data_IF_901353689684
#
_entry.id   IF_901353689684
#
_cell.length_a   1.000
_cell.length_b   1.000
_cell.length_c   1.000
_cell.angle_alpha   90.00
_cell.angle_beta   90.00
_cell.angle_gamma   90.00
#
_symmetry.space_group_name_H-M   'P 1'
#
loop_
_entity.id
_entity.type
_entity.pdbx_description
1 polymer ?
#
# COMPACT_ATOMS: atom_id res chain seq x y z
N UNK A 1 41.56 11.10 23.16
CA UNK A 1 41.15 12.10 22.21
C UNK A 1 42.22 12.73 21.38
N UNK A 2 42.24 12.95 20.02
CA UNK A 2 43.18 13.34 19.65
C UNK A 2 43.72 14.67 19.80
N UNK A 3 44.90 15.29 19.99
CA UNK A 3 45.22 16.60 20.09
C UNK A 3 45.22 17.38 18.67
N UNK A 4 44.86 18.92 19.00
CA UNK A 4 44.67 19.92 18.18
C UNK A 4 45.82 19.66 16.64
N UNK A 5 47.33 19.08 17.31
CA UNK A 5 48.50 19.51 16.67
C UNK A 5 48.73 17.94 15.87
N UNK A 6 47.86 16.92 16.46
CA UNK A 6 47.76 15.44 15.85
C UNK A 6 46.85 15.78 15.19
N UNK A 7 45.47 16.27 15.43
CA UNK A 7 44.21 16.22 14.06
C UNK A 7 44.68 17.11 12.94
N UNK A 8 45.74 18.04 13.22
CA UNK A 8 45.96 19.03 12.09
C UNK A 8 46.82 18.28 11.19
N UNK A 9 47.74 17.50 11.98
CA UNK A 9 48.95 16.64 11.10
C UNK A 9 48.15 16.02 9.86
N UNK A 10 47.00 14.99 10.36
CA UNK A 10 46.05 14.20 9.81
C UNK A 10 45.01 15.03 8.68
N UNK A 11 44.55 15.90 8.96
CA UNK A 11 44.31 16.60 7.64
C UNK A 11 44.93 16.78 6.99
N UNK A 12 46.23 17.46 7.08
CA UNK A 12 47.54 17.36 6.12
C UNK A 12 47.45 16.40 5.71
N UNK A 13 47.83 15.40 6.15
CA UNK A 13 48.41 14.50 5.08
C UNK A 13 47.31 13.42 4.40
N UNK A 14 45.95 13.88 5.01
CA UNK A 14 44.78 12.89 4.13
C UNK A 14 44.68 13.25 2.46
N UNK A 15 45.16 12.02 1.70
CA UNK A 15 45.21 12.70 0.22
C UNK A 15 43.59 12.10 -0.40
N UNK A 16 42.72 11.13 0.60
CA UNK A 16 41.62 10.57 -0.16
C UNK A 16 40.62 11.16 0.70
N UNK A 17 39.54 10.81 0.49
CA UNK A 17 38.43 11.21 1.37
C UNK A 17 38.29 10.36 2.41
N UNK A 18 38.07 10.47 3.98
CA UNK A 18 38.21 9.28 4.91
C UNK A 18 37.43 9.47 6.22
N UNK A 19 36.91 8.87 6.99
CA UNK A 19 36.43 9.17 8.00
C UNK A 19 37.25 8.68 9.43
N UNK A 20 38.48 9.54 10.51
CA UNK A 20 38.65 9.63 11.24
C UNK A 20 38.28 9.32 12.39
N UNK A 21 38.16 8.81 13.34
CA UNK A 21 38.10 8.32 14.41
C UNK A 21 38.61 9.58 15.70
N UNK A 22 38.39 10.21 16.39
CA UNK A 22 38.98 10.94 17.03
C UNK A 22 39.12 11.35 18.69
N UNK A 23 37.71 10.06 18.90
CA UNK A 23 37.73 9.83 20.50
C UNK A 23 36.25 8.56 20.22
N UNK A 24 36.29 8.16 21.88
CA UNK A 24 35.63 7.04 21.76
C UNK A 24 35.51 7.10 23.60
N UNK A 25 34.57 7.14 24.02
CA UNK A 25 34.29 6.92 25.58
C UNK A 25 33.91 5.14 26.24
N UNK A 26 34.14 4.64 25.17
CA UNK A 26 33.70 3.04 24.97
C UNK A 26 32.47 2.39 24.21
N UNK A 27 32.58 1.43 24.72
CA UNK A 27 31.02 0.31 24.18
C UNK A 27 29.82 1.64 24.08
N UNK A 28 28.74 1.67 23.54
CA UNK A 28 27.95 2.39 23.58
C UNK A 28 27.92 3.64 23.93
N UNK A 29 29.27 4.71 24.26
CA UNK A 29 29.24 5.63 24.67
C UNK A 29 29.04 6.50 23.85
N UNK A 30 29.31 6.23 22.49
CA UNK A 30 29.29 7.13 21.42
C UNK A 30 30.70 7.18 20.75
N UNK A 31 30.99 7.69 19.59
CA UNK A 31 32.24 8.16 19.12
C UNK A 31 31.96 9.36 18.19
N UNK A 32 32.92 9.96 18.36
CA UNK A 32 33.66 11.22 17.76
C UNK A 32 34.57 11.33 16.75
N UNK A 33 33.98 11.33 15.45
CA UNK A 33 34.66 11.10 13.83
C UNK A 33 34.64 12.39 13.62
N UNK A 34 35.79 12.39 12.60
CA UNK A 34 35.80 13.75 11.12
C UNK A 34 36.08 13.00 10.16
N UNK A 35 34.94 13.30 9.64
CA UNK A 35 35.14 13.77 8.00
C UNK A 35 35.85 14.40 6.94
N UNK A 36 36.79 14.04 6.52
CA UNK A 36 37.97 14.78 5.58
C UNK A 36 37.98 14.60 3.66
N UNK A 37 37.52 15.65 3.27
CA UNK A 37 37.24 15.56 2.11
C UNK A 37 38.20 16.32 1.25
N UNK A 38 39.45 15.80 0.47
CA UNK A 38 39.82 16.99 -0.42
C UNK A 38 39.14 17.59 -1.09
N UNK A 39 39.79 18.58 -0.96
CA UNK A 39 39.01 19.46 -2.38
C UNK A 39 40.39 20.42 -3.41
N UNK A 40 40.19 21.03 -4.53
CA UNK A 40 40.79 21.53 -4.84
C UNK A 40 41.33 22.81 -4.89
N UNK A 41 41.15 23.44 -3.75
CA UNK A 41 41.58 24.56 -3.05
C UNK A 41 41.87 24.77 -1.24
N UNK A 42 41.25 23.43 -0.52
CA UNK A 42 41.21 23.62 0.58
C UNK A 42 40.28 22.18 0.73
N UNK A 43 40.29 21.76 2.30
CA UNK A 43 39.78 20.79 2.70
C UNK A 43 38.94 20.74 3.46
N UNK A 44 37.31 19.94 3.24
CA UNK A 44 36.52 19.76 3.71
C UNK A 44 36.14 19.19 5.18
N UNK A 45 36.36 19.72 5.74
CA UNK A 45 36.62 18.77 7.61
C UNK A 45 34.85 18.97 8.17
N UNK A 46 34.65 17.83 8.75
CA UNK A 46 32.93 17.72 9.16
C UNK A 46 33.05 17.00 10.43
N UNK A 47 32.75 17.37 11.63
CA UNK A 47 32.54 16.68 12.62
C UNK A 47 31.30 15.67 12.56
N UNK A 48 31.72 14.31 13.25
CA UNK A 48 30.37 13.12 13.45
C UNK A 48 30.54 12.82 14.29
N UNK A 49 28.78 12.81 15.39
CA UNK A 49 28.73 12.03 15.86
C UNK A 49 28.64 10.72 15.00
N UNK A 50 28.80 9.40 16.10
CA UNK A 50 28.66 7.81 15.79
C UNK A 50 27.77 7.79 17.05
N UNK A 51 26.82 7.16 17.19
CA UNK A 51 25.50 7.08 18.29
C UNK A 51 24.60 5.71 18.22
N UNK A 52 24.44 5.23 18.55
CA UNK A 52 23.66 3.62 19.01
C UNK A 52 22.30 4.57 19.40
N UNK A 53 21.37 4.64 18.51
CA UNK A 53 20.09 4.61 18.84
C UNK A 53 19.22 2.86 18.14
N UNK A 54 18.41 2.57 18.86
CA UNK A 54 17.79 1.44 18.72
C UNK A 54 18.13 0.22 18.34
N UNK A 55 19.37 0.33 18.71
CA UNK A 55 19.99 -0.73 18.64
C UNK A 55 20.96 -1.31 17.13
N UNK A 56 21.11 0.33 16.01
CA UNK A 56 21.48 1.02 14.90
C UNK A 56 22.53 2.09 15.39
N UNK A 57 23.66 1.59 14.57
CA UNK A 57 24.41 2.42 14.63
C UNK A 57 23.76 3.89 13.56
N UNK A 58 23.83 4.80 14.72
CA UNK A 58 23.62 6.41 13.14
C UNK A 58 24.47 7.24 13.50
N UNK A 59 25.24 8.52 12.05
CA UNK A 59 26.06 9.02 12.17
C UNK A 59 25.23 10.35 11.59
N UNK A 60 25.47 11.54 12.52
CA UNK A 60 24.90 12.56 12.43
C UNK A 60 26.06 13.66 12.26
N UNK A 61 25.68 14.63 11.41
CA UNK A 61 27.11 15.86 11.20
C UNK A 61 26.72 16.85 12.58
N UNK A 62 27.92 17.23 13.58
CA UNK A 62 27.42 17.87 14.35
C UNK A 62 28.25 19.04 13.93
N UNK A 63 28.90 19.23 13.13
CA UNK A 63 29.49 20.48 12.96
C UNK A 63 30.91 20.53 12.07
N UNK A 64 31.11 21.93 11.63
CA UNK A 64 32.85 22.02 10.29
C UNK A 64 34.22 22.57 11.64
N UNK A 65 34.77 21.89 11.15
CA UNK A 65 36.14 22.65 11.95
C UNK A 65 36.86 23.50 10.97
N UNK A 66 37.44 24.41 11.20
CA UNK A 66 37.69 24.87 12.78
C UNK A 66 36.74 25.46 13.31
N UNK A 67 35.51 25.83 12.36
CA UNK A 67 34.28 26.26 13.41
C UNK A 67 33.84 26.28 14.64
N UNK A 68 33.94 25.01 14.84
CA UNK A 68 33.83 23.89 16.07
C UNK A 68 35.18 23.25 16.72
N UNK A 69 35.53 23.87 17.64
CA UNK A 69 36.78 23.47 18.29
C UNK A 69 36.60 21.41 18.77
N UNK A 70 37.57 20.81 18.55
CA UNK A 70 37.56 19.39 19.29
C UNK A 70 36.97 19.61 21.04
N UNK A 71 37.07 20.15 21.73
CA UNK A 71 36.84 20.48 22.62
C UNK A 71 34.82 21.01 22.91
N UNK A 72 34.03 21.53 21.74
CA UNK A 72 32.94 21.74 21.59
C UNK A 72 32.47 20.44 20.98
N UNK A 73 33.56 20.23 19.84
CA UNK A 73 32.65 18.88 19.43
C UNK A 73 32.16 17.26 20.24
N UNK A 74 32.92 17.70 21.41
CA UNK A 74 33.14 16.89 22.51
C UNK A 74 32.00 16.79 23.11
N UNK A 75 31.59 18.11 23.46
CA UNK A 75 30.65 18.69 24.43
C UNK A 75 29.28 18.23 23.71
N UNK A 76 29.23 18.34 22.35
CA UNK A 76 28.04 18.18 21.45
C UNK A 76 27.52 16.70 21.56
N UNK A 77 28.59 16.04 21.11
CA UNK A 77 28.60 14.28 21.24
C UNK A 77 27.69 13.94 22.52
N UNK A 78 28.60 14.40 24.02
CA UNK A 78 27.70 14.14 24.94
C UNK A 78 26.61 14.55 25.06
N UNK A 79 26.31 15.75 24.71
CA UNK A 79 24.90 16.19 24.86
C UNK A 79 23.92 14.82 23.75
N UNK A 80 24.22 14.76 22.67
CA UNK A 80 23.61 13.43 22.13
C UNK A 80 23.80 12.69 22.72
N UNK A 81 24.70 12.37 22.95
CA UNK A 81 24.97 10.36 23.87
C UNK A 81 23.58 10.63 25.35
N UNK A 82 23.68 11.52 25.47
CA UNK A 82 22.69 11.96 27.00
C UNK A 82 21.26 11.73 26.25
N UNK A 83 21.01 12.80 25.55
CA UNK A 83 19.91 12.64 24.86
C UNK A 83 19.59 11.34 23.81
N UNK A 84 20.52 10.56 23.58
CA UNK A 84 20.25 9.21 23.02
C UNK A 84 20.14 7.79 24.28
N UNK A 85 20.20 8.30 25.31
CA UNK A 85 20.05 7.69 26.68
C UNK A 85 19.22 7.68 27.09
N UNK A 86 18.74 9.34 26.60
CA UNK A 86 17.06 9.40 27.37
C UNK A 86 16.16 8.01 26.98
N UNK A 87 15.78 7.39 28.11
CA UNK A 87 15.07 5.93 27.55
C UNK A 87 13.91 6.87 27.61
N UNK A 88 13.01 5.91 26.24
CA UNK A 88 11.43 6.23 25.99
C UNK A 88 10.61 6.57 26.94
N UNK A 89 10.53 6.45 28.11
CA UNK A 89 10.22 7.59 29.67
C UNK A 89 10.22 8.63 29.64
N UNK A 90 11.19 9.73 29.15
CA UNK A 90 11.13 10.84 28.77
C UNK A 90 10.81 11.35 27.56
N UNK A 91 10.31 10.56 26.70
CA UNK A 91 9.63 10.90 25.20
C UNK A 91 8.19 11.21 25.84
N UNK A 92 7.53 12.66 26.06
CA UNK A 92 6.58 12.88 27.13
C UNK A 92 5.57 12.07 26.60
N UNK A 93 4.57 11.51 27.98
CA UNK A 93 3.30 11.13 27.84
C UNK A 93 2.49 12.03 26.84
N UNK A 94 1.58 11.46 25.83
CA UNK A 94 1.46 12.46 25.06
C UNK A 94 1.84 12.25 23.74
N UNK A 95 1.58 13.69 22.64
CA UNK A 95 1.73 13.92 21.15
C UNK A 95 0.89 14.66 20.51
N UNK A 96 1.17 15.28 19.95
CA UNK A 96 0.37 16.10 18.51
C UNK A 96 -0.31 14.98 17.98
N UNK A 97 -1.64 15.25 17.42
CA UNK A 97 -2.59 15.04 16.05
C UNK A 97 -1.45 14.30 15.17
N UNK A 98 -1.04 15.38 14.43
CA UNK A 98 0.08 15.28 13.25
C UNK A 98 0.86 14.07 13.94
N UNK A 99 1.56 14.33 14.60
CA UNK A 99 2.07 13.30 15.23
C UNK A 99 2.30 11.28 15.46
N UNK A 100 1.07 11.81 16.20
CA UNK A 100 0.31 10.48 16.19
C UNK A 100 0.08 9.87 14.50
N UNK A 101 -0.79 10.42 13.96
CA UNK A 101 -1.02 10.20 12.55
C UNK A 101 0.89 9.76 11.49
N UNK A 102 1.90 10.22 11.81
CA UNK A 102 2.59 10.01 11.17
C UNK A 102 3.28 9.05 11.96
N UNK A 103 3.09 8.84 13.01
CA UNK A 103 4.07 7.63 13.96
C UNK A 103 3.01 5.66 13.49
N UNK A 104 1.40 6.12 13.07
CA UNK A 104 0.65 5.04 12.58
C UNK A 104 0.91 4.95 11.49
N UNK A 105 1.36 6.07 10.85
CA UNK A 105 1.66 5.40 9.20
C UNK A 105 2.70 4.31 8.95
N UNK A 106 4.22 5.44 9.93
CA UNK A 106 5.40 4.48 9.84
C UNK A 106 5.30 2.99 10.00
N UNK A 107 4.08 2.71 10.97
CA UNK A 107 3.59 1.41 11.82
C UNK A 107 2.86 0.58 10.48
N UNK A 108 2.02 1.11 9.61
CA UNK A 108 2.13 0.53 8.49
C UNK A 108 2.88 0.44 7.88
N UNK A 109 3.50 1.45 7.34
CA UNK A 109 4.82 0.94 6.20
C UNK A 109 5.92 0.32 6.91
N UNK A 110 6.39 -0.04 7.91
CA UNK A 110 6.74 -1.45 9.22
C UNK A 110 6.44 -2.52 8.65
N UNK A 111 5.19 -2.67 8.18
CA UNK A 111 4.31 -4.14 8.12
C UNK A 111 4.01 -4.11 6.24
N UNK A 112 4.32 -3.47 5.65
CA UNK A 112 4.51 -3.45 3.82
C UNK A 112 2.55 -3.12 3.80
N UNK A 113 1.72 -2.61 4.55
CA UNK A 113 0.61 -2.33 4.24
C UNK A 113 0.08 -1.46 3.22
N UNK A 114 -0.93 -2.20 2.12
CA UNK A 114 -1.15 -1.62 0.77
C UNK A 114 -1.75 -0.76 1.16
N UNK A 115 -2.56 -0.30 2.18
CA UNK A 115 -3.24 0.83 2.79
C UNK A 115 -2.82 2.21 3.08
N UNK A 116 -1.38 2.32 3.23
CA UNK A 116 -0.31 3.14 3.62
C UNK A 116 -0.38 4.57 2.52
N UNK A 117 -0.95 4.63 1.27
CA UNK A 117 -0.77 5.69 0.27
C UNK A 117 -2.56 6.59 0.71
N UNK A 118 -3.47 5.68 1.05
CA UNK A 118 -4.97 5.99 1.41
C UNK A 118 -5.06 6.53 2.71
N UNK A 119 -4.22 5.96 3.48
CA UNK A 119 -4.31 6.50 5.18
C UNK A 119 -3.60 7.08 5.06
N UNK A 120 -2.21 7.73 4.64
CA UNK A 120 -1.43 9.15 3.91
C UNK A 120 -2.26 9.74 4.01
N UNK A 121 -3.09 9.82 2.76
CA UNK A 121 -4.60 10.83 1.95
C UNK A 121 -5.29 11.16 2.95
N UNK A 122 -6.05 10.31 3.76
CA UNK A 122 -6.85 10.55 4.42
C UNK A 122 -6.67 11.80 5.88
N UNK A 123 -5.01 10.92 6.01
CA UNK A 123 -5.20 11.89 7.68
C UNK A 123 -4.31 13.24 7.77
N UNK A 124 -3.17 12.88 6.12
CA UNK A 124 -2.08 13.79 6.39
C UNK A 124 -2.18 15.05 4.93
N UNK A 125 -2.60 14.35 3.79
CA UNK A 125 -2.37 15.24 2.65
C UNK A 125 -3.15 15.06 1.55
N UNK A 126 -4.13 14.84 2.05
CA UNK A 126 -5.76 15.50 1.42
C UNK A 126 -6.02 16.78 1.35
N UNK A 127 -7.04 17.06 0.29
CA UNK A 127 -7.69 18.74 0.94
C UNK A 127 -8.74 18.33 1.76
N UNK A 128 -9.25 17.02 2.54
CA UNK A 128 -9.75 17.27 3.89
C UNK A 128 -9.02 16.64 4.67
N UNK A 129 -7.72 16.49 4.87
CA UNK A 129 -7.06 16.10 5.91
C UNK A 129 -7.36 15.71 7.00
N UNK A 130 -7.50 14.90 7.93
CA UNK A 130 -7.50 14.45 9.38
C UNK A 130 -7.06 15.63 10.69
N UNK A 131 -5.54 15.49 10.00
CA UNK A 131 -4.96 16.26 10.90
C UNK A 131 -5.17 17.95 10.97
N UNK A 132 -5.56 18.50 9.53
CA UNK A 132 -5.74 19.90 9.32
C UNK A 132 -7.14 20.21 10.09
N UNK A 133 -7.75 19.26 10.31
CA UNK A 133 -9.32 19.54 10.70
C UNK A 133 -9.41 19.40 12.37
N UNK A 134 -8.76 18.06 12.97
CA UNK A 134 -8.89 18.06 14.43
C UNK A 134 -7.55 18.80 14.99
N UNK A 135 -6.27 19.92 14.06
CA UNK A 135 -5.83 20.56 15.02
C UNK A 135 -4.58 19.98 14.86
N UNK A 136 -3.35 19.93 14.05
CA UNK A 136 -2.48 19.25 14.06
C UNK A 136 -1.28 19.47 14.87
N UNK A 137 -0.83 20.41 15.73
CA UNK A 137 -0.27 20.78 16.86
C UNK A 137 -0.67 20.49 17.92
N UNK A 138 -2.32 20.31 18.01
CA UNK A 138 -3.41 19.86 19.02
C UNK A 138 -2.57 18.76 19.85
N UNK A 139 -3.05 18.55 21.00
CA UNK A 139 -2.85 16.96 21.92
C UNK A 139 -3.55 16.31 21.28
N UNK A 140 -3.43 14.52 20.76
CA UNK A 140 -3.81 13.90 20.54
C UNK A 140 -5.06 13.62 21.70
N UNK A 141 -4.30 13.18 22.76
CA UNK A 141 -5.44 12.91 24.25
C UNK A 141 -6.61 14.19 23.89
N UNK A 142 -7.27 15.23 23.66
CA UNK A 142 -7.81 16.50 23.75
C UNK A 142 -8.52 16.42 22.64
N UNK A 143 -8.40 15.33 21.71
CA UNK A 143 -9.45 15.12 20.64
C UNK A 143 -10.58 14.82 21.38
N UNK A 144 -11.90 15.14 21.21
CA UNK A 144 -13.18 14.87 21.27
C UNK A 144 -13.91 14.30 20.55
N UNK A 145 -15.02 13.46 21.08
CA UNK A 145 -15.99 12.87 20.27
C UNK A 145 -16.68 13.89 19.34
N UNK A 146 -16.55 14.73 19.76
CA UNK A 146 -17.57 15.96 19.08
C UNK A 146 -16.80 16.73 18.43
N UNK A 147 -15.69 17.13 18.43
CA UNK A 147 -14.59 17.09 17.15
C UNK A 147 -14.42 16.16 16.40
N UNK A 148 -14.94 14.80 16.40
CA UNK A 148 -14.47 13.99 14.95
C UNK A 148 -16.21 13.61 14.33
N UNK A 149 -17.12 14.23 15.42
CA UNK A 149 -17.97 14.16 14.70
C UNK A 149 -18.45 15.64 13.46
N UNK A 150 -18.41 16.64 14.00
CA UNK A 150 -18.07 18.01 13.80
C UNK A 150 -17.66 17.78 12.41
N UNK A 151 -16.44 17.45 12.33
CA UNK A 151 -15.67 16.84 11.27
C UNK A 151 -15.76 16.03 10.09
N UNK A 152 -16.64 15.16 10.76
CA UNK A 152 -17.35 14.14 9.75
C UNK A 152 -18.89 14.46 9.45
N UNK A 153 -19.41 15.51 9.47
CA UNK A 153 -20.78 15.98 9.23
C UNK A 153 -20.24 16.96 8.38
N UNK A 154 -19.37 17.84 8.36
CA UNK A 154 -19.13 18.69 6.89
C UNK A 154 -18.64 17.71 5.85
N UNK A 155 -18.38 16.80 6.17
CA UNK A 155 -17.76 15.66 4.68
C UNK A 155 -18.87 15.14 4.74
N UNK A 156 -19.88 14.72 5.25
CA UNK A 156 -21.42 14.30 5.00
C UNK A 156 -22.19 15.36 4.34
N UNK A 157 -22.07 16.83 4.81
CA UNK A 157 -22.80 17.82 3.88
C UNK A 157 -22.48 18.20 3.37
N UNK A 158 -21.46 17.93 2.51
CA UNK A 158 -20.73 17.50 1.08
C UNK A 158 -21.13 17.02 0.27
N UNK A 159 -22.33 15.81 0.46
CA UNK A 159 -22.91 14.61 0.13
C UNK A 159 -22.08 13.40 0.26
N UNK A 160 -20.66 13.06 0.50
CA UNK A 160 -19.88 12.64 0.42
C UNK A 160 -20.01 11.16 1.38
N UNK A 161 -20.43 10.65 1.80
CA UNK A 161 -21.52 9.93 2.77
C UNK A 161 -20.04 8.77 3.15
N UNK A 162 -19.53 8.28 1.84
CA UNK A 162 -18.90 6.40 1.88
C UNK A 162 -17.16 7.36 2.50
N UNK A 163 -17.40 8.96 1.76
CA UNK A 163 -15.77 9.45 2.60
C UNK A 163 -15.76 9.72 3.85
N UNK A 164 -17.07 10.32 4.46
CA UNK A 164 -17.25 10.32 5.73
C UNK A 164 -16.78 8.99 6.94
N UNK A 165 -17.33 7.83 6.31
CA UNK A 165 -17.25 6.72 7.00
C UNK A 165 -15.91 6.15 7.11
N UNK A 166 -15.33 6.04 6.00
CA UNK A 166 -13.85 5.69 5.31
C UNK A 166 -12.88 6.74 6.49
N UNK A 167 -13.13 7.97 6.65
CA UNK A 167 -12.17 8.64 7.32
C UNK A 167 -12.49 8.61 8.86
N UNK A 168 -14.16 8.07 9.35
CA UNK A 168 -13.89 7.26 10.17
C UNK A 168 -13.47 6.58 10.99
N UNK A 169 -13.42 5.43 9.95
CA UNK A 169 -12.55 4.30 10.08
C UNK A 169 -10.76 4.46 10.17
N UNK A 170 -10.69 5.14 9.51
CA UNK A 170 -9.13 5.22 9.34
C UNK A 170 -8.82 6.18 10.74
N UNK A 171 -9.39 7.04 11.22
CA UNK A 171 -8.94 7.55 12.49
C UNK A 171 -9.24 6.53 13.88
N UNK A 172 -10.33 6.23 13.76
CA UNK A 172 -10.55 4.95 14.84
C UNK A 172 -9.48 3.67 14.33
N UNK A 173 -8.85 3.74 13.57
CA UNK A 173 -8.34 2.54 13.61
C UNK A 173 -6.86 3.36 14.18
N UNK A 174 -6.25 4.47 14.22
CA UNK A 174 -4.89 5.43 14.49
C UNK A 174 -5.14 5.59 15.42
N UNK A 175 -6.06 5.90 16.74
CA UNK A 175 -6.36 5.63 17.56
C UNK A 175 -6.42 5.38 18.56
N UNK A 176 -6.73 3.85 18.09
CA UNK A 176 -7.06 2.13 18.82
C UNK A 176 -5.56 2.03 18.60
N UNK A 177 -4.68 1.99 17.81
CA UNK A 177 -3.04 1.73 17.32
C UNK A 177 -3.04 2.48 18.89
N UNK A 178 -2.51 3.85 18.73
CA UNK A 178 -2.18 4.39 19.85
C UNK A 178 -2.51 4.17 21.25
N UNK A 179 -3.64 3.97 21.60
CA UNK A 179 -4.15 3.41 23.03
C UNK A 179 -2.95 2.29 23.17
N UNK A 180 -3.52 0.91 21.87
CA UNK A 180 -2.41 0.41 22.53
C UNK A 180 -1.01 0.22 22.25
N UNK A 181 -0.52 1.33 21.45
CA UNK A 181 1.57 0.37 21.20
C UNK A 181 2.30 0.78 22.57
N UNK A 182 2.27 1.58 23.68
CA UNK A 182 2.67 1.13 24.85
C UNK A 182 2.92 -0.14 25.50
N UNK A 183 1.59 -0.89 25.37
CA UNK A 183 1.72 -2.51 25.18
C UNK A 183 2.55 -3.14 24.74
N UNK A 184 2.85 -2.70 22.97
CA UNK A 184 3.61 -3.60 22.13
C UNK A 184 5.02 -3.89 22.66
N UNK A 185 5.14 -5.15 22.53
CA UNK A 185 6.79 -5.23 23.32
C UNK A 185 7.48 -5.25 22.32
N UNK A 186 6.77 -5.18 21.06
CA UNK A 186 7.69 -5.65 19.38
C UNK A 186 8.07 -4.31 19.08
N UNK A 187 7.56 -3.15 19.56
CA UNK A 187 7.57 -1.95 18.69
C UNK A 187 8.68 -1.19 19.83
N UNK A 188 10.18 -1.34 19.64
CA UNK A 188 11.11 -0.63 20.64
C UNK A 188 10.69 1.01 20.55
N UNK A 189 9.62 1.73 19.60
CA UNK A 189 9.54 2.90 19.72
C UNK A 189 8.20 3.00 20.39
N UNK A 190 7.74 2.10 20.82
CA UNK A 190 6.62 1.90 21.59
C UNK A 190 6.16 3.33 22.87
N UNK A 191 4.99 3.99 22.98
CA UNK A 191 5.06 4.95 23.22
C UNK A 191 3.91 5.06 24.02
N UNK A 192 3.62 6.12 24.83
CA UNK A 192 2.69 6.23 26.02
C UNK A 192 1.87 7.55 25.25
N UNK A 193 0.33 7.38 24.34
CA UNK A 193 0.20 8.52 23.56
C UNK A 193 -0.90 9.23 24.38
N UNK A 194 -0.66 9.40 25.75
CA UNK A 194 -1.71 9.72 26.88
C UNK A 194 -3.17 9.54 26.48
N UNK A 195 -3.71 8.60 25.72
CA UNK A 195 -4.72 8.09 25.82
C UNK A 195 -5.59 7.31 26.51
N UNK A 196 -6.46 7.35 27.09
CA UNK A 196 -7.54 6.46 27.76
C UNK A 196 -9.03 5.90 27.08
N UNK A 197 -9.07 6.41 26.14
CA UNK A 197 -10.58 6.32 25.61
C UNK A 197 -10.09 6.25 23.87
N UNK A 198 -10.52 5.56 22.87
CA UNK A 198 -10.73 6.27 21.03
C UNK A 198 -11.79 6.91 21.36
N UNK A 199 -11.66 8.29 21.25
CA UNK A 199 -12.80 9.05 20.89
C UNK A 199 -13.50 9.00 19.85
N UNK A 200 -13.38 7.95 18.99
CA UNK A 200 -14.10 8.00 17.28
C UNK A 200 -14.88 6.41 18.18
N UNK A 201 -15.04 6.06 19.37
CA UNK A 201 -15.70 4.28 20.01
C UNK A 201 -17.16 4.97 19.86
N UNK A 202 -17.56 5.92 20.10
CA UNK A 202 -19.15 6.87 20.39
C UNK A 202 -19.50 7.32 19.04
N UNK A 203 -18.59 7.82 18.15
CA UNK A 203 -19.00 8.04 17.06
C UNK A 203 -19.48 6.79 15.87
N UNK A 204 -21.03 7.40 16.15
CA UNK A 204 -22.17 5.88 14.86
C UNK A 204 -21.41 6.17 13.68
N UNK A 205 -21.09 5.13 13.77
CA UNK A 205 -20.89 4.24 11.92
C UNK A 205 -22.30 4.45 11.36
N UNK A 206 -21.71 5.18 10.00
CA UNK A 206 -23.14 4.84 9.04
C UNK A 206 -22.78 3.56 8.49
N UNK A 207 -23.75 2.71 8.56
CA UNK A 207 -24.23 1.78 7.76
C UNK A 207 -24.75 1.82 6.32
N UNK A 208 -25.27 3.21 6.51
CA UNK A 208 -25.97 3.76 5.31
C UNK A 208 -25.07 3.97 3.63
N UNK A 209 -24.05 4.52 4.24
CA UNK A 209 -22.53 4.81 3.51
C UNK A 209 -22.24 4.61 2.37
N UNK A 210 -22.15 2.95 2.76
CA UNK A 210 -21.83 1.83 1.55
C UNK A 210 -23.37 0.92 0.92
N UNK A 211 -24.05 1.20 0.53
CA UNK A 211 -25.11 0.39 -0.35
C UNK A 211 -24.43 -0.41 -1.49
N UNK A 212 -24.21 -1.82 -0.68
CA UNK A 212 -23.97 -3.06 -1.68
C UNK A 212 -24.79 -2.40 -3.29
N UNK A 213 -24.03 -2.45 -4.21
CA UNK A 213 -24.65 -2.65 -5.56
C UNK A 213 -24.98 -4.02 -6.16
N UNK A 214 -26.56 -4.02 -6.76
CA UNK A 214 -26.76 -5.66 -6.96
C UNK A 214 -26.68 -5.23 -8.47
N UNK A 215 -26.28 -4.92 -9.30
CA UNK A 215 -26.22 -5.01 -10.52
C UNK A 215 -25.35 -6.36 -11.21
N UNK A 216 -26.26 -7.08 -11.88
CA UNK A 216 -25.77 -7.95 -13.09
C UNK A 216 -25.85 -7.65 -14.05
N UNK A 217 -25.19 -8.00 -15.22
CA UNK A 217 -25.33 -7.89 -16.46
C UNK A 217 -26.34 -8.97 -17.00
N UNK A 218 -27.21 -8.41 -17.85
CA UNK A 218 -27.50 -9.66 -18.47
C UNK A 218 -27.03 -10.19 -19.71
N UNK A 219 -26.99 -11.54 -20.38
CA UNK A 219 -26.51 -11.82 -21.49
C UNK A 219 -26.27 -11.05 -22.68
N UNK A 220 -27.99 -9.94 -23.11
CA UNK A 220 -27.66 -9.25 -24.30
C UNK A 220 -26.83 -8.30 -23.97
N UNK A 221 -26.35 -7.61 -22.84
CA UNK A 221 -26.03 -6.53 -22.28
C UNK A 221 -24.17 -6.94 -22.33
N UNK A 222 -23.91 -8.24 -21.85
CA UNK A 222 -22.41 -8.93 -21.79
C UNK A 222 -21.95 -8.73 -23.27
N UNK A 223 -23.00 -9.26 -24.01
CA UNK A 223 -23.01 -9.30 -25.15
C UNK A 223 -22.25 -7.81 -26.16
N UNK A 224 -23.54 -7.14 -25.60
CA UNK A 224 -22.71 -5.39 -26.31
C UNK A 224 -21.27 -4.95 -25.40
N UNK A 225 -21.55 -5.40 -24.28
CA UNK A 225 -19.54 -4.79 -23.44
C UNK A 225 -18.65 -5.99 -24.46
N UNK A 226 -18.72 -6.69 -24.99
CA UNK A 226 -17.84 -7.33 -25.73
C UNK A 226 -17.34 -7.48 -26.64
N UNK A 227 -18.73 -6.90 -27.88
CA UNK A 227 -18.63 -6.38 -29.14
C UNK A 227 -18.65 -4.91 -29.32
N UNK A 228 -18.13 -4.32 -28.20
CA UNK A 228 -18.19 -2.83 -28.46
C UNK A 228 -16.76 -2.46 -28.77
N UNK A 229 -16.49 -1.89 -30.06
CA UNK A 229 -15.28 -1.17 -30.30
C UNK A 229 -15.07 -0.20 -30.04
N UNK A 230 -13.27 0.43 -30.00
CA UNK A 230 -12.91 1.17 -29.19
C UNK A 230 -11.25 1.22 -29.05
N UNK A 231 -10.78 2.28 -29.44
CA UNK A 231 -8.79 2.01 -29.33
C UNK A 231 -8.49 2.09 -27.84
N UNK A 232 -9.08 2.13 -26.87
CA UNK A 232 -9.28 2.39 -25.79
C UNK A 232 -8.75 0.85 -25.08
N UNK A 233 -7.67 0.22 -24.65
CA UNK A 233 -7.01 -1.17 -24.40
C UNK A 233 -8.03 -1.44 -23.03
N UNK A 234 -8.69 -0.45 -22.19
CA UNK A 234 -9.76 -0.64 -21.65
C UNK A 234 -10.87 -1.90 -21.63
N UNK A 235 -11.38 -1.52 -22.62
CA UNK A 235 -12.08 -2.58 -23.02
C UNK A 235 -11.63 -4.64 -23.04
N UNK A 236 -10.22 -4.62 -23.37
CA UNK A 236 -9.79 -5.65 -23.40
C UNK A 236 -9.51 -6.38 -21.99
N UNK A 237 -9.54 -5.27 -20.78
CA UNK A 237 -9.44 -5.74 -19.03
C UNK A 237 -11.15 -5.92 -18.95
N UNK A 238 -12.20 -5.13 -19.67
CA UNK A 238 -13.45 -5.51 -19.38
C UNK A 238 -14.15 -6.50 -20.12
N UNK A 239 -13.27 -7.50 -21.00
CA UNK A 239 -13.81 -8.74 -21.79
C UNK A 239 -12.47 -9.75 -21.15
N UNK A 240 -11.56 -9.40 -20.54
CA UNK A 240 -11.14 -10.65 -19.94
C UNK A 240 -11.74 -10.75 -18.18
N UNK A 241 -12.07 -9.62 -17.50
CA UNK A 241 -13.15 -9.98 -16.37
C UNK A 241 -14.16 -10.43 -16.55
N UNK A 242 -14.62 -10.10 -17.78
CA UNK A 242 -15.89 -11.11 -17.61
C UNK A 242 -15.43 -12.52 -18.20
N UNK A 243 -14.48 -12.80 -18.93
CA UNK A 243 -14.35 -14.08 -19.18
C UNK A 243 -13.85 -14.87 -18.23
N UNK A 244 -13.15 -14.31 -16.93
CA UNK A 244 -12.57 -14.95 -15.96
C UNK A 244 -13.04 -14.92 -15.25
N UNK A 245 -13.86 -13.34 -14.38
CA UNK A 245 -14.34 -13.40 -13.33
C UNK A 245 -13.34 -12.74 -11.82
N UNK A 246 -12.06 -12.45 -12.93
CA UNK A 246 -10.91 -11.74 -11.89
C UNK A 246 -11.50 -10.48 -11.30
N UNK A 247 -10.24 -9.92 -10.79
CA UNK A 247 -10.82 -8.62 -9.94
C UNK A 247 -9.34 -7.47 -11.22
N UNK A 248 -10.13 -6.32 -11.98
CA UNK A 248 -10.09 -5.85 -12.13
C UNK A 248 -8.08 -5.34 -12.13
N UNK A 249 -8.21 -5.05 -10.58
CA UNK A 249 -6.41 -4.51 -10.66
C UNK A 249 -5.75 -5.93 -10.62
N UNK A 250 -6.06 -7.09 -10.73
CA UNK A 250 -5.72 -8.63 -10.99
C UNK A 250 -4.93 -8.53 -12.83
N UNK A 251 -6.30 -8.31 -13.03
CA UNK A 251 -6.43 -8.23 -14.51
C UNK A 251 -5.42 -7.14 -15.51
N UNK A 252 -4.86 -6.07 -15.25
CA UNK A 252 -4.19 -4.92 -15.25
C UNK A 252 -2.80 -5.16 -15.20
N UNK A 253 -2.67 -6.44 -14.09
CA UNK A 253 -1.23 -6.54 -13.62
C UNK A 253 -0.34 -7.74 -14.46
N UNK A 254 -1.35 -8.37 -15.41
CA UNK A 254 -0.88 -9.62 -16.01
C UNK A 254 -0.15 -9.39 -17.60
N UNK A 255 0.79 -9.88 -17.42
CA UNK A 255 2.35 -10.49 -18.38
C UNK A 255 1.84 -11.38 -18.75
N UNK A 256 2.60 -10.99 -20.30
CA UNK A 256 2.55 -12.30 -20.85
C UNK A 256 3.36 -13.67 -20.28
N UNK A 257 4.40 -13.81 -19.85
CA UNK A 257 4.98 -14.72 -18.96
C UNK A 257 4.15 -15.61 -17.95
N UNK A 258 3.05 -14.60 -17.40
CA UNK A 258 2.18 -15.41 -16.75
C UNK A 258 1.20 -16.26 -16.70
N UNK A 259 1.48 -16.17 -17.95
CA UNK A 259 -0.09 -17.17 -19.26
C UNK A 259 1.09 -18.43 -19.88
N UNK A 260 0.25 -19.47 -19.65
CA UNK A 260 0.82 -20.94 -20.01
C UNK A 260 0.21 -21.33 -20.91
N UNK A 261 -0.20 -20.99 -22.00
CA UNK A 261 -0.64 -21.30 -23.49
C UNK A 261 -1.00 -22.48 -23.44
N UNK A 262 -0.32 -23.62 -22.78
CA UNK A 262 -0.31 -24.88 -23.12
C UNK A 262 -1.39 -25.46 -22.27
N UNK A 263 -1.03 -25.24 -20.76
CA UNK A 263 -2.24 -25.55 -20.10
C UNK A 263 -2.85 -24.89 -19.76
N UNK A 264 -2.72 -24.11 -20.48
CA UNK A 264 -4.25 -22.88 -21.28
C UNK A 264 -4.74 -22.38 -19.32
N UNK A 265 -3.76 -21.90 -18.63
CA UNK A 265 -3.82 -21.64 -17.47
C UNK A 265 -3.17 -19.91 -17.61
N UNK A 266 -3.94 -18.87 -17.00
CA UNK A 266 -3.37 -17.75 -15.99
C UNK A 266 -2.75 -18.40 -15.09
N UNK A 267 -1.53 -18.45 -14.55
CA UNK A 267 -0.55 -18.34 -12.86
C UNK A 267 0.04 -17.55 -12.48
N UNK A 268 -1.18 -16.75 -11.98
CA UNK A 268 -1.22 -15.27 -11.23
C UNK A 268 -0.15 -15.34 -10.31
N UNK A 269 1.02 -14.65 -9.80
CA UNK A 269 1.60 -14.53 -8.60
C UNK A 269 1.26 -14.32 -7.38
N UNK A 270 1.58 -14.65 -6.29
CA UNK A 270 1.19 -13.93 -5.37
C UNK A 270 1.05 -12.48 -4.90
N UNK A 271 2.41 -11.79 -5.49
CA UNK A 271 2.82 -10.10 -5.52
C UNK A 271 1.70 -9.10 -6.32
N UNK A 272 0.76 -10.05 -7.27
CA UNK A 272 -0.25 -9.43 -7.94
C UNK A 272 -1.30 -9.59 -7.69
N UNK A 273 -1.67 -10.78 -6.42
CA UNK A 273 -3.16 -10.83 -6.03
C UNK A 273 -3.20 -9.99 -5.06
N UNK A 274 -4.87 -9.68 -4.73
CA UNK A 274 -4.74 -9.02 -3.71
C UNK A 274 -4.57 -9.57 -2.05
N UNK A 275 -3.84 -8.84 -1.21
CA UNK A 275 -3.09 -9.01 -0.09
C UNK A 275 -1.59 -9.94 -0.39
N UNK A 276 -1.02 -10.27 -1.33
CA UNK A 276 -0.20 -10.68 -1.84
C UNK A 276 0.94 -11.92 -0.78
N UNK A 277 -0.53 -12.54 -0.36
CA UNK A 277 -0.26 -13.97 0.31
C UNK A 277 -0.26 -15.53 0.05
N UNK A 278 -1.05 -15.56 -1.45
CA UNK A 278 -0.99 -16.73 -2.32
C UNK A 278 -1.34 -16.36 -3.70
N UNK A 279 -0.26 -17.39 -4.80
CA UNK A 279 -0.36 -17.05 -6.04
C UNK A 279 -1.96 -17.78 -6.24
N UNK A 280 -2.11 -17.97 -7.66
CA UNK A 280 -3.63 -17.94 -8.14
C UNK A 280 -3.58 -18.79 -9.52
N UNK A 281 -3.69 -19.82 -9.63
CA UNK A 281 -4.28 -20.16 -10.77
C UNK A 281 -5.59 -20.26 -11.12
N UNK A 282 -5.62 -19.81 -12.79
CA UNK A 282 -7.08 -19.76 -13.20
C UNK A 282 -7.08 -19.92 -14.72
N UNK A 283 -8.00 -21.02 -14.59
CA UNK A 283 -8.07 -21.92 -16.09
C UNK A 283 -8.71 -20.65 -16.98
N UNK A 284 -8.16 -20.85 -18.34
CA UNK A 284 -8.78 -20.25 -19.26
C UNK A 284 -9.79 -20.73 -20.12
N UNK A 285 -10.82 -20.51 -20.45
CA UNK A 285 -12.02 -20.97 -21.35
C UNK A 285 -11.16 -20.19 -22.80
N UNK A 286 -11.92 -21.19 -24.23
CA UNK A 286 -10.87 -20.46 -25.32
C UNK A 286 -11.20 -19.31 -25.73
N UNK A 287 -12.08 -18.56 -25.55
CA UNK A 287 -12.14 -17.00 -25.74
C UNK A 287 -10.85 -16.43 -25.09
N UNK A 288 -10.58 -16.99 -23.40
CA UNK A 288 -10.20 -15.87 -23.10
C UNK A 288 -8.68 -16.40 -23.64
N UNK A 289 -8.16 -17.35 -23.91
CA UNK A 289 -6.82 -18.34 -24.99
C UNK A 289 -6.95 -17.29 -25.51
N UNK A 290 -7.69 -17.20 -26.52
CA UNK A 290 -7.77 -16.26 -27.96
C UNK A 290 -7.61 -15.04 -27.59
N UNK A 291 -7.89 -14.03 -27.30
CA UNK A 291 -8.22 -12.68 -26.44
C UNK A 291 -6.71 -12.55 -26.15
N UNK A 292 -6.02 -13.56 -25.03
CA UNK A 292 -4.46 -13.33 -24.41
C UNK A 292 -3.51 -13.82 -25.77
N UNK A 293 -3.63 -14.89 -26.41
CA UNK A 293 -3.11 -14.94 -27.76
C UNK A 293 -2.52 -13.58 -27.74
N UNK A 294 -3.73 -13.05 -28.75
CA UNK A 294 -3.75 -11.79 -29.61
C UNK A 294 -2.79 -10.58 -28.96
N UNK A 295 -3.45 -10.16 -27.82
CA UNK A 295 -2.82 -9.30 -26.64
C UNK A 295 -1.24 -9.48 -26.49
N UNK A 296 -0.84 -10.81 -26.25
CA UNK A 296 0.92 -10.87 -26.10
C UNK A 296 1.34 -11.15 -27.51
N UNK A 297 1.07 -11.46 -28.84
CA UNK A 297 0.97 -11.03 -30.00
C UNK A 297 1.59 -9.93 -30.31
N UNK A 298 0.61 -8.65 -30.03
CA UNK A 298 0.41 -6.98 -30.18
C UNK A 298 1.73 -6.91 -29.48
N UNK A 299 2.43 -7.08 -28.10
CA UNK A 299 3.52 -6.82 -27.57
C UNK A 299 4.71 -7.17 -27.88
N UNK A 300 4.94 -8.52 -28.55
CA UNK A 300 6.29 -9.34 -28.85
C UNK A 300 6.53 -10.04 -27.88
N UNK A 301 5.44 -10.54 -27.03
CA UNK A 301 5.29 -11.91 -26.00
C UNK A 301 6.03 -11.22 -24.63
N UNK A 302 6.51 -9.70 -24.12
CA UNK A 302 6.93 -9.80 -23.57
C UNK A 302 5.98 -8.60 -21.88
N UNK A 303 6.37 -8.53 -21.38
CA UNK A 303 6.00 -7.35 -20.13
C UNK A 303 4.18 -7.03 -20.42
N UNK A 304 3.70 -5.91 -19.47
CA UNK A 304 1.72 -5.82 -19.16
C UNK A 304 1.08 -6.26 -20.52
N UNK A 305 0.38 -6.22 -20.55
CA UNK A 305 -0.74 -6.39 -21.49
C UNK A 305 -1.12 -5.44 -21.70
N UNK A 306 -1.54 -4.77 -20.45
CA UNK A 306 -2.00 -3.38 -20.55
C UNK A 306 -1.37 -2.20 -20.10
N UNK A 307 0.16 -1.75 -20.47
CA UNK A 307 1.12 -1.29 -19.91
C UNK A 307 0.16 0.68 -19.95
N UNK A 308 0.94 1.77 -19.10
CA UNK A 308 0.72 2.39 -19.14
C UNK A 308 1.26 3.34 -20.30
N UNK A 309 0.34 4.15 -21.03
CA UNK A 309 0.17 4.93 -22.18
C UNK A 309 1.29 5.94 -21.57
N UNK A 310 1.06 6.75 -20.67
CA UNK A 310 2.50 7.73 -19.87
C UNK A 310 2.61 7.36 -18.18
N UNK A 311 3.81 7.79 -18.10
CA UNK A 311 3.78 7.69 -16.37
C UNK A 311 3.01 8.34 -15.75
N UNK A 312 2.09 7.59 -15.34
CA UNK A 312 1.17 7.80 -14.45
C UNK A 312 1.55 8.69 -13.15
N UNK A 313 0.80 9.45 -12.27
CA UNK A 313 1.32 10.32 -11.36
C UNK A 313 1.53 9.22 -9.98
N UNK A 314 1.21 7.91 -10.14
CA UNK A 314 1.27 7.37 -9.10
C UNK A 314 2.60 6.28 -9.77
N UNK A 315 3.22 6.27 -10.99
CA UNK A 315 4.30 5.80 -11.54
C UNK A 315 4.25 4.05 -11.79
N UNK A 316 2.32 4.07 -11.83
CA UNK A 316 2.26 2.81 -11.93
C UNK A 316 2.89 2.26 -13.67
N UNK A 317 3.19 0.80 -14.24
CA UNK A 317 3.64 0.29 -15.13
C UNK A 317 2.38 0.34 -16.16
N UNK A 318 1.34 -0.26 -15.49
CA UNK A 318 0.41 -0.66 -16.49
C UNK A 318 -0.82 0.63 -16.45
N UNK A 319 -2.21 -0.08 -17.12
CA UNK A 319 -3.07 1.55 -17.07
C UNK A 319 -3.90 1.27 -15.64
N UNK A 320 -4.26 2.27 -15.25
CA UNK A 320 -5.03 2.71 -14.58
C UNK A 320 -6.51 1.78 -14.24
N UNK A 321 -7.06 1.58 -12.63
CA UNK A 321 -8.09 1.33 -13.06
C UNK A 321 -9.23 2.36 -13.49
N UNK A 322 -9.03 3.80 -13.06
CA UNK A 322 -9.92 4.93 -13.56
C UNK A 322 -9.75 4.63 -15.39
N UNK A 323 -8.64 4.54 -15.81
CA UNK A 323 -8.79 4.27 -17.41
C UNK A 323 -9.89 2.94 -17.83
N UNK A 324 -9.96 2.17 -16.68
CA UNK A 324 -11.31 1.16 -17.27
C UNK A 324 -13.00 1.58 -16.11
N UNK A 325 -12.44 2.31 -15.78
CA UNK A 325 -13.89 2.98 -15.11
C UNK A 325 -14.61 3.86 -16.75
N UNK A 326 -13.77 4.79 -17.36
CA UNK A 326 -13.55 5.43 -18.66
C UNK A 326 -14.53 4.69 -19.32
N UNK A 327 -13.91 3.58 -19.77
CA UNK A 327 -14.34 2.84 -20.97
C UNK A 327 -15.89 2.16 -20.40
N UNK A 328 -16.00 1.58 -19.36
CA UNK A 328 -16.96 0.95 -18.90
C UNK A 328 -18.01 2.34 -18.80
N UNK A 329 -17.85 3.62 -18.69
CA UNK A 329 -18.54 4.79 -19.15
C UNK A 329 -19.63 5.29 -19.95
N UNK A 330 -18.41 5.03 -21.20
CA UNK A 330 -18.14 5.00 -22.92
C UNK A 330 -19.36 4.14 -23.46
N UNK A 331 -19.55 3.09 -22.46
CA UNK A 331 -20.44 2.12 -23.52
C UNK A 331 -22.09 2.50 -23.07
N UNK A 332 -22.64 3.71 -24.08
CA UNK A 332 -24.01 3.82 -23.19
C UNK A 332 -25.06 2.55 -24.09
N UNK A 333 -24.63 1.41 -24.94
CA UNK A 333 -25.76 0.63 -25.64
C UNK A 333 -25.82 -0.19 -24.58
N UNK A 334 -25.69 -0.13 -23.01
CA UNK A 334 -25.62 -0.60 -22.00
C UNK A 334 -26.22 0.10 -20.76
N UNK A 335 -26.70 -0.58 -20.01
CA UNK A 335 -27.13 0.28 -18.32
C UNK A 335 -26.27 1.01 -17.66
N UNK A 336 -25.84 1.66 -16.90
CA UNK A 336 -24.72 2.51 -16.07
C UNK A 336 -24.16 0.84 -15.35
N UNK A 337 -23.22 0.80 -15.27
CA UNK A 337 -22.08 -0.60 -14.55
C UNK A 337 -20.85 -0.19 -14.39
N UNK A 338 -20.40 -0.90 -13.53
CA UNK A 338 -18.93 -0.23 -13.12
C UNK A 338 -17.92 -1.61 -13.60
N UNK A 339 -16.84 -1.85 -13.87
CA UNK A 339 -15.68 -2.84 -13.84
C UNK A 339 -16.05 -4.10 -12.90
N UNK A 340 -16.31 -3.71 -11.81
CA UNK A 340 -16.65 -4.98 -10.83
C UNK A 340 -18.11 -5.68 -11.37
N UNK A 341 -18.59 -4.79 -11.44
CA UNK A 341 -20.03 -5.53 -11.98
C UNK A 341 -19.89 -6.59 -12.81
N UNK A 342 -18.96 -6.86 -13.37
CA UNK A 342 -18.87 -8.02 -14.72
C UNK A 342 -18.24 -9.24 -13.88
N UNK A 343 -17.73 -8.75 -12.75
CA UNK A 343 -16.81 -10.17 -11.35
C UNK A 343 -18.05 -10.54 -11.31
N UNK A 344 -19.28 -8.91 -10.51
CA UNK A 344 -20.42 -10.03 -10.11
C UNK A 344 -21.14 -10.46 -10.79
N UNK A 345 -21.29 -10.46 -12.14
CA UNK A 345 -22.06 -11.19 -13.32
C UNK A 345 -21.59 -12.29 -13.09
N UNK A 346 -20.09 -12.26 -13.30
CA UNK A 346 -19.55 -13.66 -13.52
C UNK A 346 -19.84 -14.75 -12.66
N UNK A 347 -19.82 -14.27 -11.21
CA UNK A 347 -20.50 -15.04 -9.86
C UNK A 347 -21.56 -15.53 -10.13
N UNK A 348 -22.77 -14.85 -10.10
CA UNK A 348 -23.85 -15.12 -10.24
C UNK A 348 -24.40 -16.05 -11.35
N UNK A 349 -24.15 -15.77 -12.73
CA UNK A 349 -23.72 -16.19 -13.98
C UNK A 349 -23.45 -17.78 -13.92
N UNK A 350 -22.27 -17.33 -13.08
CA UNK A 350 -21.60 -19.28 -13.31
C UNK A 350 -22.27 -19.90 -12.47
N UNK A 351 -23.66 -19.73 -11.74
CA UNK A 351 -24.20 -20.28 -10.75
C UNK A 351 -25.50 -21.03 -11.71
N UNK A 352 -25.77 -20.24 -13.04
CA UNK A 352 -26.54 -20.52 -14.28
C UNK A 352 -26.43 -21.40 -15.09
N UNK A 353 -24.70 -21.52 -15.14
CA UNK A 353 -24.17 -22.81 -15.62
C UNK A 353 -23.73 -23.76 -14.91
N UNK A 354 -24.23 -23.94 -13.36
CA UNK A 354 -23.72 -25.11 -13.08
C UNK A 354 -23.19 -25.55 -12.25
N UNK A 355 -22.07 -24.19 -11.82
CA UNK A 355 -20.85 -24.55 -11.44
C UNK A 355 -21.26 -24.13 -9.96
N UNK A 356 -20.36 -25.33 -9.03
CA UNK A 356 -20.66 -25.41 -7.46
C UNK A 356 -20.31 -23.60 -6.77
N UNK A 357 -20.79 -23.40 -5.49
CA UNK A 357 -20.45 -22.16 -5.36
C UNK A 357 -19.25 -22.00 -4.81
N UNK A 358 -19.03 -23.08 -4.18
CA UNK A 358 -17.40 -23.27 -3.60
C UNK A 358 -16.22 -23.47 -4.52
N UNK A 359 -16.65 -24.09 -5.69
CA UNK A 359 -15.30 -24.10 -6.77
C UNK A 359 -15.64 -22.53 -7.84
N UNK A 360 -16.62 -21.25 -7.33
CA UNK A 360 -16.90 -19.75 -7.88
C UNK A 360 -16.28 -19.02 -7.03
N UNK A 361 -16.31 -19.31 -5.56
CA UNK A 361 -15.63 -18.86 -4.46
C UNK A 361 -13.74 -18.89 -4.65
N UNK A 362 -13.58 -19.94 -5.31
CA UNK A 362 -11.91 -20.38 -5.43
C UNK A 362 -11.56 -20.08 -6.41
N UNK A 363 -12.57 -20.22 -7.59
CA UNK A 363 -12.43 -19.42 -8.52
C UNK A 363 -11.86 -17.65 -8.98
N UNK A 364 -12.40 -17.22 -7.89
CA UNK A 364 -12.77 -15.73 -7.50
C UNK A 364 -11.74 -15.34 -6.44
N UNK A 365 -10.86 -16.42 -6.00
CA UNK A 365 -9.75 -16.28 -4.75
C UNK A 365 -10.76 -15.56 -3.70
N UNK A 366 -11.84 -16.00 -3.01
CA UNK A 366 -12.67 -15.25 -2.29
C UNK A 366 -12.22 -16.23 -1.22
N UNK A 367 -11.90 -15.75 0.00
CA UNK A 367 -11.22 -15.84 1.45
C UNK A 367 -12.19 -17.02 1.88
N UNK A 368 -12.21 -18.22 2.04
CA UNK A 368 -12.76 -19.57 2.80
C UNK A 368 -12.35 -18.88 4.08
N UNK A 369 -13.43 -19.04 5.08
CA UNK A 369 -13.24 -18.06 6.49
C UNK A 369 -13.42 -19.44 7.34
N UNK A 370 -13.83 -20.77 6.94
CA UNK A 370 -13.55 -21.67 7.68
C UNK A 370 -11.72 -22.15 8.47
N UNK A 371 -11.81 -22.95 9.48
CA UNK A 371 -10.76 -22.66 10.38
C UNK A 371 -10.56 -24.50 9.29
N UNK A 372 -10.84 -25.21 9.29
CA UNK A 372 -10.60 -26.68 8.56
C UNK A 372 -10.32 -26.34 7.10
N UNK A 373 -10.75 -25.44 6.05
CA UNK A 373 -10.21 -25.45 5.01
C UNK A 373 -8.80 -24.37 4.91
N UNK A 374 -8.55 -23.29 6.14
CA UNK A 374 -8.00 -22.63 5.95
C UNK A 374 -6.07 -23.55 6.23
N UNK A 375 -6.78 -24.18 6.93
CA UNK A 375 -5.27 -24.84 7.90
C UNK A 375 -5.24 -26.11 7.28
N UNK A 376 -5.71 -27.28 6.71
CA UNK A 376 -5.97 -28.65 6.71
C UNK A 376 -6.09 -28.57 5.36
N UNK A 377 -6.84 -28.10 4.33
CA UNK A 377 -7.03 -28.39 2.81
C UNK A 377 -5.75 -27.23 1.97
N UNK A 378 -5.38 -28.43 1.65
CA UNK A 378 -3.97 -27.82 0.98
C UNK A 378 -4.18 -28.52 -0.75
N UNK A 379 -5.09 -28.98 -1.13
CA UNK A 379 -5.77 -29.28 -2.38
C UNK A 379 -6.07 -28.08 -3.45
N UNK A 380 -5.48 -27.98 -4.57
CA UNK A 380 -5.35 -26.80 -5.31
C UNK A 380 -6.16 -26.62 -6.42
N UNK A 381 -7.71 -27.82 -6.12
CA UNK A 381 -8.58 -27.84 -6.99
C UNK A 381 -8.76 -27.46 -8.64
N UNK A 382 -7.09 -27.70 -8.80
CA UNK A 382 -7.45 -27.27 -10.15
C UNK A 382 -8.04 -27.88 -11.40
N UNK A 383 -8.58 -29.52 -10.95
CA UNK A 383 -9.30 -30.07 -11.70
C UNK A 383 -10.77 -29.46 -12.26
N UNK A 384 -11.44 -29.27 -10.80
CA UNK A 384 -12.70 -28.35 -10.74
C UNK A 384 -12.67 -27.86 -11.01
N UNK A 385 -11.69 -27.03 -11.19
CA UNK A 385 -11.64 -25.14 -11.92
C UNK A 385 -11.71 -25.53 -12.95
N UNK A 386 -10.61 -26.08 -13.56
CA UNK A 386 -10.60 -26.60 -15.06
C UNK A 386 -11.89 -26.85 -15.72
N UNK A 387 -12.90 -27.99 -14.99
CA UNK A 387 -14.22 -28.10 -15.11
C UNK A 387 -15.36 -27.16 -15.31
N UNK A 388 -15.16 -26.36 -14.05
CA UNK A 388 -16.07 -24.84 -14.13
C UNK A 388 -15.92 -24.20 -15.47
N UNK A 389 -14.75 -23.72 -15.53
CA UNK A 389 -14.57 -22.58 -16.67
C UNK A 389 -14.60 -23.47 -18.19
N UNK A 390 -14.56 -24.46 -18.31
CA UNK A 390 -15.18 -25.08 -19.84
C UNK A 390 -16.30 -25.02 -19.74
N UNK A 391 -17.41 -24.97 -18.97
CA UNK A 391 -19.33 -25.40 -18.23
C UNK A 391 -19.50 -23.77 -18.47
N UNK A 392 -18.26 -22.94 -17.83
CA UNK A 392 -18.36 -21.33 -18.28
C UNK A 392 -18.38 -20.91 -19.78
N UNK A 393 -17.45 -21.68 -20.62
CA UNK A 393 -17.11 -21.06 -21.55
C UNK A 393 -18.80 -21.44 -22.43
N UNK A 394 -19.01 -23.36 -22.20
CA UNK A 394 -20.03 -23.65 -22.99
C UNK A 394 -21.35 -22.60 -22.73
N UNK A 395 -21.75 -22.10 -21.69
CA UNK A 395 -23.10 -20.97 -21.18
C UNK A 395 -22.39 -19.98 -21.78
N UNK A 396 -21.28 -19.22 -22.23
CA UNK A 396 -21.17 -17.92 -22.86
C UNK A 396 -21.51 -17.84 -24.15
N UNK A 397 -21.32 -19.29 -25.20
CA UNK A 397 -21.41 -19.39 -25.78
C UNK A 397 -22.71 -19.63 -26.76
N UNK A 398 -23.61 -20.60 -25.61
CA UNK A 398 -25.33 -20.68 -26.04
C UNK A 398 -25.88 -19.67 -25.48
N UNK A 399 -25.62 -18.71 -24.65
CA UNK A 399 -26.28 -17.79 -23.94
C UNK A 399 -26.24 -16.33 -24.32
N UNK A 400 -25.05 -15.79 -24.63
CA UNK A 400 -24.41 -14.39 -24.80
C UNK A 400 -23.72 -14.68 -26.02
N UNK A 401 -22.78 -15.38 -26.80
CA UNK A 401 -22.48 -15.30 -27.85
C UNK A 401 -23.45 -16.01 -29.14
N UNK A 402 -24.65 -16.20 -29.38
CA UNK A 402 -25.47 -16.72 -29.85
C UNK A 402 -24.77 -16.25 -31.47
N UNK A 403 -25.09 -16.83 -32.09
CA UNK A 403 -24.95 -16.38 -33.82
C UNK A 403 -26.29 -15.98 -34.18
#
# INVERSE_FOLDING_TARGET
>A
MLSKKELENEIKATEKARVLTVHTDGYGEGALMMRIIPGKRRKSTRWIASLMRGGKQERETIGLYPDLSPAEALAALRELVVESKKAPEEAGRGGSVMALFQAYIRNLESRDARSVPEVRRLMITGGNAAAEALGPDREASEVTPGDVALFLQGINDDGKRRSADAMRTAISAAFNWAINSKYDYRDPNARDWGLEANPVSVVKKDRGATVARNRNLTAAEMLRVYCHVTDEAGIDVLRLVMLTGQRVLETLRIECKDIDFEERIWRMPAEKTKGGFKAHDVPLCDRAVELLRGLCDLRGGDGYLFPARRITKDGLPHLSTDSVQKVARSITSVAPFQPRDLRRTWKSRAGDAGIDRDIRDRLQQHLITDTGTKFYDHYDYLAEKREAVRKWGLWLDEKVFIE
#
